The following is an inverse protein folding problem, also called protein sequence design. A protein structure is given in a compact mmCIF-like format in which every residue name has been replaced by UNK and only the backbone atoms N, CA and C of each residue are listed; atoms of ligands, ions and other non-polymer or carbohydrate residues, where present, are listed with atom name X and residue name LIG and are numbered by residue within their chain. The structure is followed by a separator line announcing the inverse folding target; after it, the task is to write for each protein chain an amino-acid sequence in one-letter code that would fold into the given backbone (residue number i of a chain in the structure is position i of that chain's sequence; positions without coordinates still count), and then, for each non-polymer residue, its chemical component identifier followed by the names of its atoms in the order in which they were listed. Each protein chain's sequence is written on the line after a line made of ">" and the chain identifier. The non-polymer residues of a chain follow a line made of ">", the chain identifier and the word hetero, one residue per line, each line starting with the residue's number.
data_IF_286071106711
#
_entry.id   IF_286071106711
#
_cell.length_a   1.000
_cell.length_b   1.000
_cell.length_c   1.000
_cell.angle_alpha   90.00
_cell.angle_beta   90.00
_cell.angle_gamma   90.00
#
_symmetry.space_group_name_H-M   'P 1'
#
loop_
_entity.id
_entity.type
_entity.pdbx_description
1 polymer ?
#
# COMPACT_ATOMS: atom_id res chain seq x y z
N UNK A 1 -31.39 49.83 14.98
CA UNK A 1 -31.90 50.62 16.22
C UNK A 1 -30.28 50.69 17.04
N UNK A 2 -30.07 52.34 17.55
CA UNK A 2 -28.97 53.27 17.65
C UNK A 2 -29.01 52.89 19.54
N UNK A 3 -27.89 52.58 20.45
CA UNK A 3 -27.42 53.01 21.32
C UNK A 3 -26.24 53.47 21.27
N UNK A 4 -26.49 54.92 22.39
CA UNK A 4 -25.28 56.00 22.65
C UNK A 4 -25.03 55.72 23.63
N UNK A 5 -23.26 55.60 23.86
CA UNK A 5 -22.81 56.10 25.11
C UNK A 5 -22.25 57.58 25.18
N UNK A 6 -22.40 57.72 26.23
CA UNK A 6 -21.76 58.99 26.56
C UNK A 6 -22.23 59.44 28.27
N UNK A 7 -20.77 59.73 28.71
CA UNK A 7 -20.49 60.18 29.92
C UNK A 7 -19.23 61.05 30.37
N UNK A 8 -19.33 62.15 29.73
CA UNK A 8 -18.27 62.93 30.36
C UNK A 8 -18.45 63.48 32.19
N UNK A 9 -17.46 63.64 32.55
CA UNK A 9 -17.66 64.33 33.76
C UNK A 9 -16.06 65.14 34.06
N UNK A 10 -16.67 66.99 34.14
CA UNK A 10 -15.59 67.62 34.14
C UNK A 10 -14.77 68.13 35.78
N UNK A 11 -14.03 68.57 36.13
CA UNK A 11 -13.27 69.49 36.30
C UNK A 11 -13.22 70.15 37.65
N UNK A 12 -12.46 70.86 38.20
CA UNK A 12 -12.33 71.89 39.02
C UNK A 12 -13.41 71.28 40.47
N UNK A 13 -12.50 71.62 41.59
CA UNK A 13 -11.83 72.54 42.46
C UNK A 13 -10.23 71.62 42.86
N UNK A 14 -9.59 72.40 44.14
CA UNK A 14 -9.21 73.53 44.00
C UNK A 14 -7.62 73.45 44.45
N UNK A 15 -6.92 74.75 45.04
CA UNK A 15 -5.50 75.04 45.37
C UNK A 15 -5.35 76.11 46.30
N UNK A 16 -4.88 76.50 47.09
CA UNK A 16 -4.55 77.47 47.62
C UNK A 16 -3.54 76.94 49.37
N UNK A 17 -2.96 77.48 49.71
CA UNK A 17 -2.00 77.01 50.63
C UNK A 17 -1.65 77.96 52.04
N UNK A 18 -1.83 77.33 53.46
CA UNK A 18 -1.61 77.90 54.53
C UNK A 18 -0.34 77.72 54.94
N UNK A 19 0.94 78.82 55.78
CA UNK A 19 2.39 78.85 56.26
C UNK A 19 2.12 78.59 57.63
N UNK A 20 3.64 78.20 58.51
CA UNK A 20 4.00 78.67 59.54
C UNK A 20 3.80 77.89 60.66
N UNK A 21 5.04 77.12 60.84
CA UNK A 21 6.02 76.97 61.91
C UNK A 21 5.74 76.67 62.92
N UNK A 22 6.26 75.50 63.82
CA UNK A 22 7.23 75.89 65.11
C UNK A 22 7.85 74.92 65.32
N UNK A 23 9.73 75.02 65.51
CA UNK A 23 11.07 74.10 66.15
C UNK A 23 10.61 73.04 67.34
N UNK A 24 10.72 71.74 66.48
CA UNK A 24 11.42 70.85 67.88
C UNK A 24 12.81 70.19 67.02
N UNK A 25 13.94 70.66 67.38
CA UNK A 25 15.00 69.52 66.58
C UNK A 25 16.17 69.21 67.84
N UNK A 26 16.19 68.14 68.34
CA UNK A 26 17.33 67.37 68.96
C UNK A 26 16.94 65.91 68.74
N UNK A 27 18.02 65.09 68.39
CA UNK A 27 18.14 63.75 68.54
C UNK A 27 16.97 62.42 67.93
N UNK A 28 16.44 62.86 66.77
CA UNK A 28 15.89 61.66 65.80
C UNK A 28 16.43 60.85 64.75
N UNK A 29 17.66 61.13 64.79
CA UNK A 29 18.55 61.07 63.50
C UNK A 29 19.00 59.66 62.83
N UNK A 30 19.19 59.08 64.69
CA UNK A 30 20.16 58.28 65.06
C UNK A 30 18.56 57.05 65.17
N UNK A 31 17.68 57.47 65.16
CA UNK A 31 16.69 56.25 65.16
C UNK A 31 15.94 56.07 63.85
N UNK A 32 15.65 56.84 62.79
CA UNK A 32 15.69 57.02 61.50
C UNK A 32 16.44 56.40 60.59
N UNK A 33 18.14 56.65 61.08
CA UNK A 33 18.93 56.03 60.28
C UNK A 33 19.03 54.56 60.65
N UNK A 34 19.08 54.14 62.02
CA UNK A 34 18.87 52.34 62.27
C UNK A 34 17.60 51.67 61.58
N UNK A 35 16.19 52.00 61.82
CA UNK A 35 15.36 52.01 61.30
C UNK A 35 14.84 51.70 59.13
N UNK A 36 15.87 52.74 58.71
CA UNK A 36 16.07 52.45 57.12
C UNK A 36 16.99 51.56 57.02
N UNK A 37 17.85 51.28 57.86
CA UNK A 37 19.21 50.34 57.31
C UNK A 37 18.80 48.89 57.87
N UNK A 38 17.56 48.95 58.94
CA UNK A 38 17.13 47.66 58.93
C UNK A 38 15.59 47.16 57.78
N UNK A 39 15.06 48.27 57.56
CA UNK A 39 14.27 48.12 56.34
C UNK A 39 14.80 47.72 54.90
N UNK A 40 16.46 48.32 54.66
CA UNK A 40 16.62 48.02 53.47
C UNK A 40 17.57 46.53 53.84
N UNK A 41 18.04 46.09 54.64
CA UNK A 41 18.42 44.56 54.57
C UNK A 41 17.52 43.46 54.55
N UNK A 42 16.05 43.60 55.75
CA UNK A 42 14.89 43.15 55.05
C UNK A 42 14.50 42.89 54.00
N UNK A 43 14.41 44.32 52.94
CA UNK A 43 14.20 44.05 51.35
C UNK A 43 15.05 43.14 50.97
N UNK A 44 16.34 43.12 51.34
CA UNK A 44 17.46 42.06 50.32
C UNK A 44 17.23 41.14 50.68
N UNK A 45 16.82 40.45 51.83
CA UNK A 45 17.16 38.96 52.47
C UNK A 45 16.05 38.54 51.52
N UNK A 46 14.39 39.55 51.89
CA UNK A 46 13.16 39.06 50.83
C UNK A 46 13.04 38.92 49.78
N UNK A 47 14.19 39.72 49.11
CA UNK A 47 14.24 39.10 47.61
C UNK A 47 15.14 38.00 47.22
N UNK A 48 16.28 37.84 48.17
CA UNK A 48 16.86 36.86 47.56
C UNK A 48 16.50 35.34 47.78
N UNK A 49 15.02 34.83 48.82
CA UNK A 49 14.22 34.02 48.82
C UNK A 49 13.34 33.72 47.77
N UNK A 50 12.58 34.68 47.14
CA UNK A 50 12.02 34.15 45.96
C UNK A 50 12.15 34.16 44.53
N UNK A 51 13.12 34.75 44.06
CA UNK A 51 14.34 34.89 43.24
C UNK A 51 15.07 33.34 43.06
N UNK A 52 15.16 32.83 44.11
CA UNK A 52 15.92 31.31 43.80
C UNK A 52 14.82 30.28 43.48
N UNK A 53 14.07 30.43 44.13
CA UNK A 53 12.43 29.52 44.10
C UNK A 53 11.94 29.54 42.49
N UNK A 54 11.66 31.04 42.05
CA UNK A 54 11.59 31.20 40.61
C UNK A 54 12.89 31.04 39.61
N UNK A 55 14.05 30.95 39.97
CA UNK A 55 15.09 30.33 39.01
C UNK A 55 14.41 28.72 38.83
N UNK A 56 14.43 28.44 40.11
CA UNK A 56 14.13 26.70 40.43
C UNK A 56 13.61 26.23 39.83
N UNK A 57 12.34 27.10 39.72
CA UNK A 57 11.41 26.55 38.38
C UNK A 57 11.05 26.94 36.92
N UNK A 58 11.90 27.82 36.65
CA UNK A 58 12.09 28.03 35.36
C UNK A 58 13.10 26.92 34.94
N UNK A 59 14.23 27.00 35.85
CA UNK A 59 15.22 26.05 35.08
C UNK A 59 14.06 24.34 34.96
N UNK A 60 13.26 24.21 36.08
CA UNK A 60 12.76 22.83 35.82
C UNK A 60 11.56 22.68 34.33
N UNK A 61 10.89 23.92 34.41
CA UNK A 61 10.14 23.68 32.82
C UNK A 61 10.74 23.93 31.49
N UNK A 62 12.00 24.76 31.40
CA UNK A 62 12.87 24.57 30.30
C UNK A 62 13.55 22.80 30.25
N UNK A 63 14.33 21.82 31.15
CA UNK A 63 14.42 20.89 31.55
C UNK A 63 13.24 19.61 30.98
N UNK A 64 12.58 19.85 30.87
CA UNK A 64 10.85 18.87 30.66
C UNK A 64 11.07 19.24 28.78
N UNK A 65 10.91 20.75 28.55
CA UNK A 65 10.60 21.17 27.44
C UNK A 65 11.66 20.70 26.48
N UNK A 66 13.00 20.50 26.48
CA UNK A 66 13.82 20.00 25.66
C UNK A 66 13.82 18.85 25.68
N UNK A 67 13.96 17.89 26.59
CA UNK A 67 12.99 16.25 26.12
C UNK A 67 12.05 16.05 25.46
N UNK A 68 10.72 16.98 25.49
CA UNK A 68 9.94 16.63 24.40
C UNK A 68 9.93 17.16 23.15
N UNK A 69 10.87 18.09 23.03
CA UNK A 69 11.16 18.85 21.72
C UNK A 69 12.43 17.95 21.28
N UNK A 70 12.95 16.97 21.80
CA UNK A 70 13.98 15.81 21.51
C UNK A 70 13.18 14.57 20.61
N UNK A 71 12.04 14.65 21.63
CA UNK A 71 11.70 13.20 21.17
C UNK A 71 10.41 13.46 19.93
N UNK A 72 10.26 14.60 19.82
CA UNK A 72 9.46 15.27 18.66
C UNK A 72 9.56 15.11 17.82
N UNK A 73 10.93 15.78 17.63
CA UNK A 73 12.12 15.60 16.20
C UNK A 73 12.37 14.22 15.94
N UNK A 74 12.74 13.06 17.32
CA UNK A 74 13.27 11.98 16.71
C UNK A 74 12.07 11.12 16.24
N UNK A 75 10.92 11.39 16.14
CA UNK A 75 9.83 11.02 15.90
C UNK A 75 9.56 11.13 14.41
N UNK A 76 9.77 12.79 14.01
CA UNK A 76 9.79 13.28 12.77
C UNK A 76 10.98 12.71 11.88
N UNK A 77 11.83 12.62 12.34
CA UNK A 77 13.32 12.34 11.80
C UNK A 77 12.83 10.57 11.33
N UNK A 78 12.46 9.74 12.37
CA UNK A 78 11.95 8.44 12.19
C UNK A 78 11.22 8.35 10.94
N UNK A 79 9.97 8.60 10.87
CA UNK A 79 8.74 8.68 10.12
C UNK A 79 9.30 9.47 9.53
N UNK A 80 9.70 10.36 8.64
CA UNK A 80 10.20 10.71 7.14
C UNK A 80 11.47 9.62 6.54
N UNK A 81 12.26 9.40 7.61
CA UNK A 81 13.37 7.88 6.81
C UNK A 81 12.18 6.62 6.22
N UNK A 82 11.26 6.21 7.27
CA UNK A 82 10.44 5.21 7.10
C UNK A 82 9.77 5.38 5.64
N UNK A 83 9.37 6.83 5.37
CA UNK A 83 8.43 7.13 3.97
C UNK A 83 9.36 7.07 3.39
N UNK A 84 10.18 7.50 2.96
CA UNK A 84 11.46 7.87 1.67
C UNK A 84 12.16 6.40 1.52
N UNK A 85 12.22 5.47 2.58
CA UNK A 85 12.23 4.61 2.54
C UNK A 85 11.29 3.52 1.81
N UNK A 86 9.87 3.55 2.29
CA UNK A 86 8.90 3.49 1.18
C UNK A 86 9.29 2.89 -0.29
N UNK A 87 8.66 5.05 -0.66
CA UNK A 87 8.95 5.44 -1.59
C UNK A 87 9.70 4.57 -2.85
N UNK A 88 10.96 4.85 -2.05
CA UNK A 88 12.45 4.14 -2.69
C UNK A 88 12.06 3.06 -2.73
N UNK A 89 11.81 1.83 -2.61
CA UNK A 89 11.10 0.57 -2.37
C UNK A 89 10.18 0.23 -3.83
N UNK A 90 9.09 0.89 -3.22
CA UNK A 90 8.02 1.35 -4.26
C UNK A 90 8.48 1.47 -5.68
N UNK A 91 9.39 2.61 -6.44
CA UNK A 91 10.44 2.72 -7.39
C UNK A 91 11.14 1.46 -7.56
N UNK A 92 11.87 0.66 -6.77
CA UNK A 92 12.39 -0.66 -7.40
C UNK A 92 11.16 -1.57 -7.48
N UNK A 93 10.19 -1.93 -7.07
CA UNK A 93 8.84 -3.28 -7.48
C UNK A 93 8.21 -2.42 -8.73
N UNK A 94 7.87 -1.13 -9.16
CA UNK A 94 7.65 -0.86 -10.16
C UNK A 94 8.48 -1.26 -11.39
N UNK A 95 10.05 -0.84 -11.25
CA UNK A 95 10.94 -1.40 -12.10
C UNK A 95 10.72 -2.78 -12.51
N UNK A 96 11.01 -3.46 -11.16
CA UNK A 96 10.63 -5.25 -11.41
C UNK A 96 9.83 -5.71 -11.82
N UNK A 97 8.23 -4.83 -11.63
CA UNK A 97 7.18 -5.22 -12.39
C UNK A 97 7.21 -5.10 -14.01
N UNK A 98 7.75 -3.55 -14.17
CA UNK A 98 7.80 -3.28 -15.96
C UNK A 98 9.11 -4.35 -16.62
N UNK A 99 10.01 -5.26 -16.01
CA UNK A 99 10.92 -5.80 -16.28
C UNK A 99 10.23 -7.33 -16.29
N UNK A 100 9.09 -7.34 -15.12
CA UNK A 100 8.41 -9.23 -15.85
C UNK A 100 7.44 -8.74 -16.93
N UNK A 101 6.42 -7.91 -16.94
CA UNK A 101 5.66 -7.57 -18.29
C UNK A 101 6.67 -7.79 -19.54
N UNK A 102 7.59 -6.80 -19.73
CA UNK A 102 8.84 -7.13 -20.49
C UNK A 102 9.25 -8.67 -21.55
N UNK A 103 9.08 -9.72 -19.97
CA UNK A 103 9.39 -10.93 -20.08
C UNK A 103 8.59 -11.77 -20.42
N UNK A 104 6.99 -11.50 -19.88
CA UNK A 104 6.10 -11.81 -20.80
C UNK A 104 5.29 -11.58 -21.95
N UNK A 105 5.81 -10.53 -22.53
CA UNK A 105 5.76 -9.85 -23.81
C UNK A 105 6.85 -10.68 -24.37
N UNK A 106 7.90 -11.48 -24.54
CA UNK A 106 8.87 -11.93 -25.14
C UNK A 106 8.56 -13.41 -25.30
N UNK A 107 7.87 -13.92 -24.12
CA UNK A 107 7.88 -15.38 -24.04
C UNK A 107 7.21 -16.46 -25.51
N UNK A 108 7.56 -16.60 -26.19
CA UNK A 108 7.05 -17.86 -27.27
C UNK A 108 6.42 -18.56 -26.66
N UNK A 109 6.38 -19.18 -25.52
CA UNK A 109 5.79 -20.46 -24.69
C UNK A 109 4.37 -20.47 -23.91
N UNK A 110 4.27 -18.80 -23.96
CA UNK A 110 2.46 -18.30 -23.72
C UNK A 110 1.92 -18.57 -24.82
N UNK A 111 0.80 -18.69 -24.35
CA UNK A 111 -0.64 -18.43 -25.14
C UNK A 111 -1.04 -16.94 -25.06
N UNK A 112 -1.31 -16.25 -26.44
CA UNK A 112 -2.14 -14.96 -26.37
C UNK A 112 -3.39 -14.85 -25.19
N UNK A 113 -3.76 -15.38 -24.56
CA UNK A 113 -4.90 -15.17 -23.51
C UNK A 113 -3.93 -15.61 -22.08
N UNK A 114 -2.81 -16.17 -21.95
CA UNK A 114 -2.11 -16.03 -20.65
C UNK A 114 -1.18 -14.96 -20.80
N UNK A 115 -0.65 -14.55 -21.93
CA UNK A 115 0.22 -13.43 -21.82
C UNK A 115 -0.01 -12.16 -21.09
N UNK A 116 -1.52 -11.90 -21.97
CA UNK A 116 -2.75 -10.69 -21.89
C UNK A 116 -2.81 -10.94 -20.16
N UNK A 117 -3.28 -12.19 -19.84
CA UNK A 117 -3.97 -12.07 -18.25
C UNK A 117 -2.82 -11.87 -17.41
N UNK A 118 -1.25 -12.48 -18.14
CA UNK A 118 -0.31 -11.72 -16.70
C UNK A 118 0.24 -10.63 -16.71
N UNK A 119 0.49 -10.15 -18.39
CA UNK A 119 0.63 -8.36 -18.55
C UNK A 119 -0.41 -7.37 -17.61
N UNK A 120 -1.77 -7.76 -17.88
CA UNK A 120 -2.89 -7.39 -16.83
C UNK A 120 -2.67 -7.40 -15.60
N UNK A 121 -2.46 -8.54 -15.00
CA UNK A 121 -2.24 -8.86 -13.51
C UNK A 121 -0.81 -7.75 -12.78
N UNK A 122 0.08 -7.60 -13.87
CA UNK A 122 0.74 -7.08 -13.06
C UNK A 122 0.92 -5.18 -13.78
N UNK A 123 -0.12 -5.17 -14.43
CA UNK A 123 -0.93 -3.88 -14.56
C UNK A 123 -1.42 -2.99 -13.34
N UNK A 124 -2.31 -3.94 -12.95
CA UNK A 124 -3.13 -3.95 -11.28
C UNK A 124 -2.31 -3.36 -10.02
N UNK A 125 -1.42 -4.39 -9.96
CA UNK A 125 -0.36 -3.98 -9.50
C UNK A 125 0.80 -3.04 -9.56
N UNK A 126 0.41 -2.40 -10.57
CA UNK A 126 1.66 -1.04 -10.54
C UNK A 126 0.60 0.13 -10.22
N UNK A 127 -1.02 0.07 -10.46
CA UNK A 127 -2.24 0.28 -10.43
C UNK A 127 -2.41 1.34 -8.84
N UNK A 128 -2.14 0.08 -8.32
CA UNK A 128 -2.24 -0.34 -6.88
C UNK A 128 -1.56 0.26 -6.10
N UNK A 129 -0.17 0.23 -6.25
CA UNK A 129 1.07 0.69 -6.14
C UNK A 129 1.28 2.16 -6.00
N UNK A 130 0.58 2.74 -6.77
CA UNK A 130 0.20 4.38 -7.46
C UNK A 130 -0.74 5.02 -6.48
N UNK A 131 -2.18 4.22 -6.59
CA UNK A 131 -2.81 4.53 -6.05
C UNK A 131 -2.58 4.82 -4.41
N UNK A 132 -2.16 4.00 -3.87
CA UNK A 132 -1.51 3.84 -2.80
C UNK A 132 -0.77 4.83 -1.86
N UNK A 133 0.19 5.16 -3.08
CA UNK A 133 1.01 6.77 -2.32
C UNK A 133 0.18 8.23 -3.31
N UNK A 134 -1.21 8.10 -3.84
CA UNK A 134 -1.96 9.08 -4.04
C UNK A 134 -2.17 9.02 -2.37
N UNK A 135 -2.83 8.48 -2.28
CA UNK A 135 -3.59 8.13 -1.16
C UNK A 135 -2.94 8.38 0.23
N UNK A 136 -1.61 8.24 -0.05
CA UNK A 136 -0.59 9.42 1.58
C UNK A 136 -0.61 10.38 1.54
N UNK A 137 -0.34 11.28 -0.08
CA UNK A 137 -0.33 12.64 -0.31
C UNK A 137 -1.75 13.32 -0.13
N UNK A 138 -2.86 13.03 -1.03
CA UNK A 138 -3.98 13.14 -0.13
C UNK A 138 -4.12 13.70 0.97
N UNK A 139 -3.84 12.47 2.06
CA UNK A 139 -3.99 12.91 3.84
C UNK A 139 -2.79 13.77 4.23
N UNK A 140 -2.43 13.87 3.49
CA UNK A 140 -0.73 15.06 4.00
C UNK A 140 -1.35 16.37 3.30
N UNK A 141 -1.84 16.31 2.02
CA UNK A 141 -2.60 17.75 1.74
C UNK A 141 -4.17 18.42 2.88
N UNK A 142 -4.60 16.94 2.79
CA UNK A 142 -6.05 17.32 3.67
C UNK A 142 -5.42 18.06 5.30
N UNK A 143 -4.13 17.17 5.39
CA UNK A 143 -3.89 17.72 7.19
C UNK A 143 -3.22 19.25 7.00
N UNK A 144 -2.47 19.47 5.89
CA UNK A 144 -2.03 21.04 5.33
C UNK A 144 -3.27 21.70 5.59
N UNK A 145 -3.80 21.62 4.90
CA UNK A 145 -5.38 21.96 4.77
C UNK A 145 -6.40 22.94 5.88
N UNK A 146 -6.23 21.42 6.69
CA UNK A 146 -6.67 22.02 8.04
C UNK A 146 -6.31 22.68 9.03
N UNK A 147 -4.56 22.61 8.88
CA UNK A 147 -3.64 23.40 10.03
C UNK A 147 -3.34 24.61 8.92
N UNK A 148 -3.82 25.44 7.92
CA UNK A 148 -3.73 25.95 6.99
C UNK A 148 -5.30 27.56 7.40
N UNK A 149 -6.58 26.51 7.56
CA UNK A 149 -7.87 27.26 7.86
C UNK A 149 -7.91 28.20 8.21
N UNK A 150 -8.63 29.45 8.24
CA UNK A 150 -9.24 29.76 9.66
C UNK A 150 -10.16 29.32 10.44
N UNK A 151 -9.86 28.79 11.53
CA UNK A 151 -10.44 27.73 12.44
C UNK A 151 -11.79 29.10 13.16
N UNK A 152 -11.28 29.88 13.07
CA UNK A 152 -12.62 30.93 13.47
C UNK A 152 -14.02 31.22 12.81
N UNK A 153 -13.53 30.94 11.14
CA UNK A 153 -14.50 30.88 10.29
C UNK A 153 -15.22 29.57 10.12
N UNK A 154 -16.70 29.50 11.00
CA UNK A 154 -17.15 28.25 10.83
C UNK A 154 -17.92 27.72 9.10
N UNK A 155 -17.62 28.98 8.13
CA UNK A 155 -18.07 28.93 6.89
C UNK A 155 -16.60 28.04 6.66
N UNK A 156 -15.35 28.87 6.23
CA UNK A 156 -14.56 28.21 6.37
C UNK A 156 -14.28 26.68 6.65
N UNK A 157 -14.44 26.40 7.85
CA UNK A 157 -14.71 25.27 8.40
C UNK A 157 -15.79 23.83 8.05
N UNK A 158 -17.00 24.19 7.74
CA UNK A 158 -17.89 23.50 6.70
C UNK A 158 -17.39 23.38 5.42
N UNK A 159 -16.81 24.39 4.77
CA UNK A 159 -16.38 24.10 3.40
C UNK A 159 -15.51 23.11 3.12
N UNK A 160 -14.19 23.72 3.77
CA UNK A 160 -13.10 22.67 4.19
C UNK A 160 -13.28 21.46 4.33
N UNK A 161 -14.47 20.85 5.62
CA UNK A 161 -15.25 19.56 6.10
C UNK A 161 -15.99 18.86 5.02
N UNK A 162 -16.70 19.88 3.64
CA UNK A 162 -17.25 19.01 2.47
C UNK A 162 -16.65 18.75 1.49
N UNK A 163 -15.26 19.55 1.18
CA UNK A 163 -14.18 19.42 0.53
C UNK A 163 -13.80 17.72 0.84
N UNK A 164 -13.53 17.50 1.89
CA UNK A 164 -13.21 15.88 2.65
C UNK A 164 -13.69 15.02 2.33
N UNK A 165 -15.43 15.36 2.67
CA UNK A 165 -16.03 14.46 2.23
C UNK A 165 -15.83 13.95 1.11
N UNK A 166 -16.48 14.89 0.33
CA UNK A 166 -16.07 14.61 -1.67
C UNK A 166 -14.96 13.69 -2.20
N UNK A 167 -13.88 14.41 -1.42
CA UNK A 167 -12.49 12.93 -1.58
C UNK A 167 -12.79 12.07 -1.21
N UNK A 168 -13.22 11.62 0.34
CA UNK A 168 -13.58 10.17 0.32
C UNK A 168 -14.93 9.41 -0.14
N UNK A 169 -15.56 10.42 -0.98
CA UNK A 169 -16.89 9.37 -1.87
C UNK A 169 -15.75 9.38 -3.21
N UNK A 170 -14.68 10.10 -3.29
CA UNK A 170 -14.57 9.56 -5.08
C UNK A 170 -13.30 8.21 -4.50
N UNK A 171 -12.35 8.50 -3.77
CA UNK A 171 -11.80 7.63 -3.03
C UNK A 171 -12.27 6.33 -3.02
N UNK A 172 -13.66 6.17 -2.22
CA UNK A 172 -14.51 5.23 -2.16
C UNK A 172 -15.23 4.57 -3.18
N UNK A 173 -15.74 5.47 -4.54
CA UNK A 173 -15.92 5.11 -5.45
C UNK A 173 -14.97 3.91 -6.65
N UNK A 174 -13.17 5.10 -6.16
CA UNK A 174 -12.23 4.73 -6.89
C UNK A 174 -11.62 3.20 -6.58
N UNK A 175 -11.47 2.96 -4.99
CA UNK A 175 -11.52 1.68 -4.38
C UNK A 175 -12.60 0.63 -4.15
N UNK A 176 -14.38 0.36 -4.79
CA UNK A 176 -14.95 -0.08 -5.22
C UNK A 176 -14.74 -0.52 -6.54
N UNK A 177 -14.07 0.64 -7.65
CA UNK A 177 -13.72 0.05 -9.13
C UNK A 177 -12.85 -1.14 -9.24
N UNK A 178 -11.41 -0.86 -8.20
CA UNK A 178 -10.46 -1.32 -8.38
C UNK A 178 -10.27 -2.61 -7.44
N UNK A 179 -11.40 -2.98 -6.93
CA UNK A 179 -11.96 -4.41 -6.07
C UNK A 179 -12.87 -5.28 -7.04
N UNK A 180 -13.52 -4.71 -7.77
CA UNK A 180 -14.43 -4.93 -8.90
C UNK A 180 -13.29 -5.59 -10.17
N UNK A 181 -12.42 -4.76 -10.69
CA UNK A 181 -11.74 -5.36 -11.55
C UNK A 181 -10.66 -6.48 -10.86
N UNK A 182 -9.85 -6.65 -10.13
CA UNK A 182 -9.58 -7.79 -9.36
C UNK A 182 -10.53 -8.81 -9.14
N UNK A 183 -11.60 -9.13 -8.60
CA UNK A 183 -12.66 -9.97 -9.13
C UNK A 183 -12.60 -10.81 -9.99
N UNK A 184 -12.82 -9.62 -11.35
CA UNK A 184 -12.77 -9.90 -12.60
C UNK A 184 -11.60 -10.77 -13.38
N UNK A 185 -10.62 -10.37 -12.61
CA UNK A 185 -9.40 -11.52 -13.06
C UNK A 185 -9.11 -12.50 -11.53
N UNK A 186 -9.90 -12.63 -10.77
CA UNK A 186 -9.70 -13.53 -10.24
C UNK A 186 -10.81 -15.03 -11.24
N UNK A 187 -11.77 -14.44 -11.19
CA UNK A 187 -12.92 -15.28 -11.41
C UNK A 187 -12.44 -15.80 -13.67
N UNK A 188 -11.19 -14.79 -13.84
CA UNK A 188 -10.74 -15.52 -15.26
C UNK A 188 -10.04 -16.30 -14.57
N UNK A 189 -8.77 -16.36 -13.82
CA UNK A 189 -8.28 -17.27 -13.60
C UNK A 189 -8.59 -18.87 -12.66
N UNK A 190 -10.17 -18.70 -12.33
CA UNK A 190 -10.91 -19.99 -11.79
C UNK A 190 -12.04 -20.18 -12.97
N UNK A 191 -11.57 -19.75 -14.21
CA UNK A 191 -12.64 -20.82 -15.47
C UNK A 191 -11.13 -20.89 -16.08
N UNK A 192 -10.31 -20.41 -16.22
CA UNK A 192 -8.82 -21.21 -16.85
C UNK A 192 -8.73 -22.81 -16.00
N UNK A 193 -8.58 -22.73 -14.67
CA UNK A 193 -8.52 -23.74 -14.24
C UNK A 193 -9.46 -24.94 -14.40
N UNK A 194 -10.78 -24.14 -14.50
CA UNK A 194 -11.83 -25.40 -14.70
C UNK A 194 -11.44 -26.19 -15.97
N UNK A 195 -11.12 -25.12 -16.71
CA UNK A 195 -10.87 -25.58 -18.49
C UNK A 195 -10.03 -26.62 -18.59
N UNK A 196 -9.02 -26.54 -18.02
CA UNK A 196 -7.62 -26.87 -17.97
C UNK A 196 -8.17 -28.49 -17.35
N UNK A 197 -8.78 -28.46 -15.58
CA UNK A 197 -9.39 -29.43 -14.79
C UNK A 197 -10.70 -30.54 -16.64
N UNK A 198 -11.52 -29.67 -17.00
CA UNK A 198 -11.93 -30.37 -18.12
C UNK A 198 -11.45 -30.71 -19.17
N UNK A 199 -10.21 -30.50 -19.61
CA UNK A 199 -9.69 -31.07 -20.27
C UNK A 199 -8.64 -32.13 -20.16
N UNK A 200 -7.92 -32.27 -18.53
CA UNK A 200 -7.33 -33.41 -17.92
C UNK A 200 -8.70 -34.75 -18.41
N UNK A 201 -9.81 -34.22 -17.70
CA UNK A 201 -10.61 -35.43 -17.62
C UNK A 201 -11.44 -35.91 -19.04
N UNK A 202 -11.03 -35.52 -20.38
CA UNK A 202 -11.16 -35.81 -21.50
C UNK A 202 -9.99 -36.61 -21.74
N UNK A 203 -8.63 -36.30 -21.24
CA UNK A 203 -7.65 -36.68 -21.61
C UNK A 203 -7.61 -38.25 -20.60
N UNK A 204 -7.92 -38.14 -19.76
CA UNK A 204 -8.08 -39.73 -19.17
C UNK A 204 -9.29 -40.50 -19.59
N UNK A 205 -10.05 -40.03 -20.13
CA UNK A 205 -11.15 -40.67 -21.08
C UNK A 205 -10.37 -41.41 -22.06
N UNK A 206 -9.76 -40.72 -22.62
CA UNK A 206 -9.33 -41.00 -24.14
C UNK A 206 -7.93 -42.23 -23.64
N UNK A 207 -7.23 -42.45 -22.62
CA UNK A 207 -6.24 -43.35 -22.13
C UNK A 207 -6.83 -44.42 -22.04
N UNK A 208 -8.09 -44.41 -20.89
CA UNK A 208 -8.99 -45.25 -20.60
C UNK A 208 -9.48 -46.46 -21.97
N UNK A 209 -10.12 -45.48 -23.27
CA UNK A 209 -10.08 -46.31 -24.51
C UNK A 209 -9.18 -47.21 -25.41
N UNK A 210 -7.73 -45.94 -24.98
CA UNK A 210 -7.09 -46.76 -25.70
C UNK A 210 -6.66 -48.33 -24.86
N UNK A 211 -6.19 -47.64 -23.41
CA UNK A 211 -6.23 -49.34 -22.62
C UNK A 211 -6.97 -50.17 -22.89
N UNK A 212 -8.29 -49.86 -23.54
CA UNK A 212 -9.39 -51.19 -23.53
C UNK A 212 -9.02 -51.16 -25.33
N UNK A 213 -9.16 -50.64 -26.02
CA UNK A 213 -8.64 -50.84 -27.18
C UNK A 213 -7.32 -51.93 -27.77
N UNK A 214 -6.18 -51.79 -26.55
CA UNK A 214 -5.13 -52.40 -26.67
C UNK A 214 -5.44 -54.15 -26.00
N UNK A 215 -5.97 -53.97 -24.59
CA UNK A 215 -6.61 -55.45 -24.30
C UNK A 215 -7.74 -55.96 -25.19
N UNK A 216 -8.37 -55.30 -26.34
CA UNK A 216 -9.28 -55.56 -27.39
C UNK A 216 -8.00 -56.34 -28.37
N UNK A 217 -6.92 -55.83 -28.92
CA UNK A 217 -6.05 -56.34 -29.61
C UNK A 217 -5.26 -57.12 -29.36
N UNK A 218 -4.73 -57.12 -28.15
CA UNK A 218 -3.62 -58.37 -27.33
C UNK A 218 -4.80 -59.50 -27.52
N UNK A 219 -6.24 -59.54 -26.88
CA UNK A 219 -7.16 -60.14 -27.34
C UNK A 219 -7.30 -61.10 -28.45
N UNK A 220 -7.45 -60.30 -29.66
CA UNK A 220 -7.63 -60.38 -31.25
C UNK A 220 -6.13 -61.11 -31.67
N UNK A 221 -5.34 -60.50 -30.91
CA UNK A 221 -3.89 -61.43 -31.51
C UNK A 221 -3.56 -62.89 -30.54
N UNK A 222 -4.33 -62.95 -29.55
CA UNK A 222 -4.45 -64.40 -29.55
C UNK A 222 -5.29 -65.19 -29.85
N UNK A 223 -6.33 -64.95 -30.23
CA UNK A 223 -7.56 -65.66 -31.24
C UNK A 223 -6.92 -66.30 -32.35
N UNK A 224 -6.21 -64.80 -33.24
CA UNK A 224 -5.67 -65.50 -34.32
C UNK A 224 -4.81 -65.92 -34.36
N UNK A 225 -3.77 -65.63 -33.37
CA UNK A 225 -2.95 -67.04 -32.97
C UNK A 225 -2.98 -68.29 -33.40
N UNK A 226 -4.43 -68.49 -31.97
CA UNK A 226 -4.46 -69.87 -31.80
C UNK A 226 -5.25 -70.56 -33.20
N UNK A 227 -6.54 -69.76 -33.78
CA UNK A 227 -7.25 -69.87 -35.05
C UNK A 227 -6.39 -70.08 -36.90
N UNK A 228 -5.38 -69.18 -36.48
CA UNK A 228 -4.59 -68.82 -38.19
C UNK A 228 -4.06 -70.55 -38.52
N UNK A 229 -3.83 -71.44 -37.80
CA UNK A 229 -3.18 -72.53 -38.01
C UNK A 229 -4.44 -73.45 -38.04
N UNK A 230 -5.27 -73.79 -37.25
CA UNK A 230 -6.06 -75.09 -36.42
C UNK A 230 -7.25 -75.29 -37.71
N UNK A 231 -8.35 -74.24 -38.70
CA UNK A 231 -9.10 -74.54 -39.82
C UNK A 231 -8.59 -75.26 -41.17
N UNK A 232 -6.78 -75.15 -41.08
CA UNK A 232 -6.16 -76.22 -42.17
C UNK A 232 -5.97 -77.67 -41.96
N UNK A 233 -6.47 -78.01 -40.66
CA UNK A 233 -6.26 -79.09 -40.05
C UNK A 233 -8.01 -80.37 -39.92
N UNK A 234 -9.00 -79.64 -39.91
CA UNK A 234 -10.27 -80.09 -39.75
C UNK A 234 -11.12 -80.65 -41.36
N UNK A 235 -10.64 -79.84 -42.24
CA UNK A 235 -11.49 -80.47 -43.56
C UNK A 235 -10.52 -81.11 -44.41
N UNK A 236 -11.31 -82.58 -44.15
CA UNK A 236 -10.78 -83.48 -44.79
C UNK A 236 -11.94 -83.01 -46.54
N UNK A 237 -10.95 -82.57 -47.07
CA UNK A 237 -12.10 -82.70 -48.58
C UNK A 237 -11.52 -81.35 -49.40
N UNK A 238 -10.65 -80.42 -49.15
CA UNK A 238 -10.30 -79.72 -50.11
C UNK A 238 -9.31 -79.85 -51.03
N UNK A 239 -9.06 -79.35 -52.39
CA UNK A 239 -8.20 -79.89 -53.47
C UNK A 239 -7.33 -78.42 -52.91
N UNK A 240 -6.07 -78.77 -52.48
CA UNK A 240 -4.55 -78.05 -52.60
C UNK A 240 -4.59 -77.67 -54.06
N UNK A 241 -4.64 -76.63 -54.60
CA UNK A 241 -4.34 -76.00 -55.81
C UNK A 241 -2.68 -75.46 -55.47
N UNK A 242 -1.28 -76.58 -55.64
CA UNK A 242 -0.35 -76.30 -55.79
C UNK A 242 0.23 -75.17 -57.16
N UNK A 243 0.30 -73.76 -57.16
CA UNK A 243 0.74 -73.07 -57.84
C UNK A 243 2.18 -73.33 -57.88
N UNK A 244 2.45 -73.97 -58.57
CA UNK A 244 3.98 -73.91 -59.57
C UNK A 244 4.89 -72.66 -60.30
N UNK A 245 5.39 -71.97 -59.06
CA UNK A 245 6.29 -70.57 -60.19
C UNK A 245 7.08 -71.66 -60.89
N UNK A 246 6.95 -71.76 -61.96
CA UNK A 246 8.11 -71.84 -63.24
C UNK A 246 9.03 -70.76 -63.13
N UNK A 247 10.10 -70.76 -62.73
CA UNK A 247 11.44 -70.02 -62.74
C UNK A 247 11.35 -70.55 -64.12
N UNK A 248 11.80 -69.09 -65.13
CA UNK A 248 12.54 -69.51 -66.49
C UNK A 248 13.55 -69.60 -66.75
N UNK A 249 14.10 -70.76 -66.76
CA UNK A 249 15.50 -71.17 -67.09
C UNK A 249 15.67 -70.48 -68.24
N UNK A 250 16.09 -69.07 -68.19
CA UNK A 250 17.29 -67.98 -69.18
C UNK A 250 18.36 -69.26 -69.82
N UNK A 251 18.32 -69.75 -70.52
CA UNK A 251 19.52 -70.92 -70.76
C UNK A 251 19.79 -70.50 -72.56
N UNK A 252 19.39 -69.27 -73.02
CA UNK A 252 20.20 -69.53 -74.74
C UNK A 252 20.51 -70.49 -75.66
N UNK A 253 19.95 -70.06 -76.47
CA UNK A 253 20.89 -69.87 -77.63
C UNK A 253 20.66 -69.16 -79.09
N UNK A 254 21.58 -68.28 -79.78
CA UNK A 254 21.60 -68.14 -80.93
C UNK A 254 20.70 -67.14 -82.12
N UNK A 255 21.42 -66.17 -83.07
CA UNK A 255 21.51 -65.66 -84.31
C UNK A 255 20.43 -64.15 -84.23
N UNK A 256 20.66 -63.63 -84.43
CA UNK A 256 21.75 -63.02 -85.67
C UNK A 256 22.67 -62.08 -85.76
N UNK A 257 23.66 -61.95 -85.96
CA UNK A 257 24.51 -60.84 -86.87
C UNK A 257 23.43 -59.51 -87.22
#
# INVERSE_FOLDING_TARGET
>A
MRKTYDRKFGIFSKWHPTACNKNWTMSITGFISLWVLALLLCCQLITHAEHEDIVKHAIKLHRGRGVAITQKKQWLIENCRKLSGLLHQKTVVLNKLKSAIRAVEKDSGLSLEERTFQVHTFEIFQKELNESENSVFQAIYGLQRALQGDYKDVVNMKESSHQRLEALREAAIKEETEYVELLAAEKHQAEALKNMQHQNKSLSILDEILEDVRKAADRLEEEIGEHAFDDNKSVRGVNFEAVLRVEEDEADSKRNI
#
